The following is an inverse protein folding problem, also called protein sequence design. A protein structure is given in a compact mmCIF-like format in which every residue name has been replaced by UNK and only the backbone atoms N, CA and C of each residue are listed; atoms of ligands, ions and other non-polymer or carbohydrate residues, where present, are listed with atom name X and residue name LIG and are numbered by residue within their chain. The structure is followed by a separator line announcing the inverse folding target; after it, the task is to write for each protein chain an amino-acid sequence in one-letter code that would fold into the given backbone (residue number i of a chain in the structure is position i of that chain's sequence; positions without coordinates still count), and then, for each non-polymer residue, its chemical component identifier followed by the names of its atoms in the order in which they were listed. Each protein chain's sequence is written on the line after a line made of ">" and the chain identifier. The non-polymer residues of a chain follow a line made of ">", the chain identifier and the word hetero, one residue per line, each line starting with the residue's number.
data_IF_537869561716
#
_entry.id   IF_537869561716
#
_cell.length_a   1.000
_cell.length_b   1.000
_cell.length_c   1.000
_cell.angle_alpha   90.00
_cell.angle_beta   90.00
_cell.angle_gamma   90.00
#
_symmetry.space_group_name_H-M   'P 1'
#
loop_
_entity.id
_entity.type
_entity.pdbx_description
1 polymer ?
#
# COMPACT_ATOMS: atom_id res chain seq x y z
N UNK A 1 -22.34 22.07 -5.75
CA UNK A 1 -21.45 22.20 -5.32
C UNK A 1 -20.40 20.67 -5.20
N UNK A 2 -20.26 19.97 -6.27
CA UNK A 2 -19.72 18.62 -5.75
C UNK A 2 -18.41 18.86 -5.85
N UNK A 3 -17.74 18.79 -4.60
CA UNK A 3 -15.64 18.76 -4.19
C UNK A 3 -15.75 17.73 -4.95
N UNK A 4 -15.21 17.70 -6.55
CA UNK A 4 -14.44 16.87 -7.06
C UNK A 4 -13.07 16.48 -6.11
N UNK A 5 -12.74 15.80 -5.39
CA UNK A 5 -11.59 15.29 -4.52
C UNK A 5 -10.83 14.94 -5.92
N UNK A 6 -9.84 16.39 -6.24
CA UNK A 6 -8.44 16.10 -6.94
C UNK A 6 -7.38 15.00 -6.59
N UNK A 7 -7.65 14.06 -7.12
CA UNK A 7 -6.57 12.74 -6.68
C UNK A 7 -5.26 13.55 -6.78
N UNK A 8 -4.44 13.11 -5.92
CA UNK A 8 -3.49 13.78 -5.96
C UNK A 8 -2.81 13.13 -7.06
N UNK A 9 -1.66 13.91 -7.80
CA UNK A 9 -0.91 14.07 -8.97
C UNK A 9 0.18 12.73 -8.40
N UNK A 10 0.47 12.58 -7.66
CA UNK A 10 1.50 11.64 -6.81
C UNK A 10 0.96 10.91 -5.29
N UNK A 11 1.98 10.06 -5.26
CA UNK A 11 1.93 9.76 -3.55
C UNK A 11 1.96 10.72 -2.53
N UNK A 12 1.59 10.74 -1.27
CA UNK A 12 1.29 11.77 -0.35
C UNK A 12 1.89 10.85 0.95
N UNK A 13 2.67 11.50 2.14
CA UNK A 13 2.67 10.37 3.39
C UNK A 13 1.42 11.31 3.22
N UNK A 14 1.23 9.78 4.40
CA UNK A 14 0.16 9.54 5.21
C UNK A 14 -1.67 9.62 4.55
N UNK A 15 -1.43 9.28 3.16
CA UNK A 15 -2.02 8.77 2.54
C UNK A 15 -2.50 7.21 2.28
N UNK A 16 -3.93 7.05 2.48
CA UNK A 16 -4.45 5.88 1.95
C UNK A 16 -4.46 5.31 0.70
N UNK A 17 -3.73 3.97 0.27
CA UNK A 17 -3.46 3.40 -0.87
C UNK A 17 -3.91 1.96 -0.77
N UNK A 18 -4.67 1.17 -1.61
CA UNK A 18 -4.55 -0.14 -2.37
C UNK A 18 -3.23 -0.70 -2.80
N UNK A 19 -2.48 -1.28 -2.17
CA UNK A 19 -1.94 -2.41 -2.67
C UNK A 19 -1.61 -3.36 -2.36
N UNK A 20 -1.16 -4.82 -3.37
CA UNK A 20 -1.18 -6.25 -3.07
C UNK A 20 0.32 -6.93 -2.76
N UNK A 21 0.53 -6.37 -0.80
CA UNK A 21 1.73 -7.26 -0.44
C UNK A 21 2.04 -8.52 -0.78
N UNK A 22 3.49 -8.67 -0.97
CA UNK A 22 4.10 -10.11 -1.43
C UNK A 22 4.50 -11.06 0.01
N UNK A 23 4.37 -10.31 1.22
CA UNK A 23 4.47 -10.56 2.29
C UNK A 23 3.73 -11.44 3.12
N UNK A 24 2.35 -10.40 3.11
CA UNK A 24 1.22 -10.60 3.92
C UNK A 24 0.09 -11.40 2.45
N UNK A 25 -0.04 -13.34 3.04
CA UNK A 25 -0.92 -13.74 2.37
C UNK A 25 -1.88 -14.88 2.93
N UNK A 26 -2.35 -15.43 2.76
CA UNK A 26 -3.75 -16.26 3.25
C UNK A 26 -2.72 -17.70 2.36
N UNK A 27 -2.96 -18.64 3.66
CA UNK A 27 -3.03 -19.99 3.00
C UNK A 27 -4.17 -20.60 2.02
N UNK A 28 -3.97 -20.35 0.50
CA UNK A 28 -4.86 -21.15 0.03
C UNK A 28 -5.10 -22.49 0.09
N UNK A 29 -6.34 -22.73 -0.51
CA UNK A 29 -6.63 -24.65 -1.30
C UNK A 29 -5.90 -25.01 -1.61
N UNK A 30 -5.23 -25.76 -0.83
CA UNK A 30 -3.94 -26.83 -1.52
C UNK A 30 -2.38 -26.12 -1.25
N UNK A 31 -2.33 -25.27 -0.37
CA UNK A 31 -0.82 -24.81 0.17
C UNK A 31 -0.48 -23.69 -0.77
N UNK A 32 -1.32 -22.87 -1.73
CA UNK A 32 -0.92 -21.77 -2.43
C UNK A 32 -1.41 -20.69 -1.64
N UNK A 33 -0.04 -19.51 -1.36
CA UNK A 33 -0.18 -18.18 -0.83
C UNK A 33 -0.61 -17.10 -1.85
N UNK A 34 -2.31 -16.96 -1.37
CA UNK A 34 -2.84 -15.95 -1.88
C UNK A 34 -2.38 -14.69 -1.35
N UNK A 35 -2.33 -13.81 -2.26
CA UNK A 35 -1.99 -12.32 -1.59
C UNK A 35 -3.75 -11.30 -2.42
N UNK A 36 -3.65 -10.85 -1.36
CA UNK A 36 -4.92 -9.46 -1.58
C UNK A 36 -4.47 -8.10 -1.70
N UNK A 37 -5.13 -7.34 -2.52
CA UNK A 37 -5.13 -6.18 -2.22
C UNK A 37 -5.31 -5.62 -1.24
N UNK A 38 -5.02 -4.94 -0.47
CA UNK A 38 -5.35 -4.42 0.94
C UNK A 38 -4.69 -3.15 1.11
N UNK A 39 -5.53 -2.21 1.84
CA UNK A 39 -5.44 -0.69 2.22
C UNK A 39 -4.66 -0.45 3.29
N UNK A 40 -3.74 0.37 2.77
CA UNK A 40 -2.74 0.61 3.73
C UNK A 40 -2.06 2.60 4.02
N UNK A 41 -1.38 2.91 4.69
CA UNK A 41 -0.93 4.42 4.40
C UNK A 41 0.57 4.40 4.07
N UNK A 42 0.59 5.16 3.16
CA UNK A 42 1.81 5.14 2.77
C UNK A 42 2.94 6.13 4.40
N UNK A 43 3.96 5.41 4.17
CA UNK A 43 4.62 5.84 5.73
C UNK A 43 6.20 6.33 4.99
N UNK A 44 6.37 6.17 4.10
CA UNK A 44 7.90 6.67 3.67
C UNK A 44 7.95 6.81 2.04
N UNK A 45 8.10 8.44 1.59
CA UNK A 45 7.99 8.38 -0.47
C UNK A 45 10.03 8.67 -0.32
N UNK A 46 10.23 8.00 -1.26
CA UNK A 46 11.96 8.28 -1.49
C UNK A 46 12.01 9.06 -2.30
N UNK A 47 12.55 10.35 -2.00
CA UNK A 47 12.62 11.70 -2.69
C UNK A 47 13.03 11.83 -4.11
N UNK A 48 13.57 11.05 -4.77
CA UNK A 48 13.90 10.56 -5.98
C UNK A 48 12.81 9.50 -6.75
N UNK A 49 11.72 9.69 -6.25
CA UNK A 49 10.72 8.66 -6.90
C UNK A 49 11.11 7.07 -6.62
N UNK A 50 12.08 6.61 -6.26
CA UNK A 50 12.16 5.29 -7.03
C UNK A 50 11.38 4.52 -6.19
N UNK A 51 10.55 4.24 -5.18
CA UNK A 51 9.75 3.35 -3.85
C UNK A 51 8.88 4.67 -3.18
N UNK A 52 8.23 3.89 -2.64
CA UNK A 52 7.66 4.06 -1.04
C UNK A 52 7.29 2.81 -0.33
N UNK A 53 6.82 3.10 0.87
CA UNK A 53 7.01 2.29 2.25
C UNK A 53 4.91 2.23 2.47
N UNK A 54 4.59 1.37 2.37
CA UNK A 54 3.48 1.48 3.06
C UNK A 54 3.31 0.76 3.91
N UNK A 55 2.41 1.08 5.16
CA UNK A 55 1.81 0.43 6.54
C UNK A 55 0.80 -0.03 6.46
N UNK A 56 0.66 -1.52 6.69
CA UNK A 56 -0.42 -2.00 6.64
C UNK A 56 -0.71 -2.64 8.16
N UNK A 57 -2.20 -2.71 8.40
CA UNK A 57 -2.46 -3.24 9.48
C UNK A 57 -3.26 -4.71 9.49
N UNK A 58 -2.50 -5.29 10.37
CA UNK A 58 -2.77 -7.10 10.17
C UNK A 58 -2.71 -7.37 11.51
N UNK A 59 -4.02 -7.93 12.17
CA UNK A 59 -3.90 -8.53 13.55
C UNK A 59 -3.84 -7.63 14.75
N UNK A 60 -4.19 -5.86 14.55
CA UNK A 60 -3.27 -5.36 15.52
C UNK A 60 -2.11 -5.25 15.62
N UNK A 61 -0.95 -5.64 14.26
CA UNK A 61 0.19 -5.29 14.31
C UNK A 61 0.16 -4.28 12.97
N UNK A 62 1.31 -3.42 12.55
CA UNK A 62 1.86 -2.98 11.61
C UNK A 62 2.71 -3.60 10.76
N UNK A 63 2.69 -3.77 10.06
CA UNK A 63 3.86 -4.31 8.53
C UNK A 63 4.08 -3.47 7.73
N UNK A 64 5.47 -3.18 7.43
CA UNK A 64 5.88 -2.18 6.71
C UNK A 64 5.99 -3.03 5.54
N UNK A 65 5.54 -2.74 4.36
CA UNK A 65 6.58 -3.32 3.04
C UNK A 65 6.69 -1.84 1.98
N UNK A 66 7.50 -2.15 1.39
CA UNK A 66 7.95 -1.40 -0.04
C UNK A 66 7.72 -1.79 -1.49
N UNK A 67 7.51 -0.65 -1.78
CA UNK A 67 7.09 -0.69 -3.18
C UNK A 67 7.74 0.12 -4.10
N UNK A 68 7.64 -0.20 -5.84
CA UNK A 68 8.66 0.31 -6.49
C UNK A 68 8.05 1.73 -7.30
N UNK A 69 8.41 2.59 -7.39
CA UNK A 69 7.89 3.68 -7.99
C UNK A 69 7.10 4.99 -6.94
N UNK A 70 6.33 5.70 -7.23
CA UNK A 70 5.63 6.84 -6.54
C UNK A 70 4.21 6.78 -6.98
N UNK A 71 3.95 6.49 -8.28
CA UNK A 71 2.60 6.40 -9.32
C UNK A 71 1.53 5.73 -9.06
N UNK A 72 0.29 6.46 -8.35
CA UNK A 72 -0.72 5.68 -7.96
C UNK A 72 -1.88 4.69 -9.29
#
# INVERSE_FOLDING_TARGET
>A
MSKQRRRPAGLEIGQEVVRTPQTIFEDGARGKAIRRPMRGRVDYIHPRGRFHIVAFEVRGKTIKETFQGVEV
#
